data_IF_421176932270
#
_entry.id   IF_421176932270
#
_cell.length_a   1.000
_cell.length_b   1.000
_cell.length_c   1.000
_cell.angle_alpha   90.00
_cell.angle_beta   90.00
_cell.angle_gamma   90.00
#
_symmetry.space_group_name_H-M   'P 1'
#
loop_
_entity.id
_entity.type
_entity.pdbx_description
1 polymer ?
#
# COMPACT_ATOMS: atom_id res chain seq x y z
N UNK A 1 -10.49 8.43 5.53
CA UNK A 1 -11.34 8.57 7.04
C UNK A 1 -10.00 9.04 8.51
N UNK A 2 -10.51 10.04 8.71
CA UNK A 2 -10.11 10.72 9.54
C UNK A 2 -10.27 11.07 10.76
N UNK A 3 -9.40 10.31 12.30
CA UNK A 3 -10.71 10.12 13.07
C UNK A 3 -9.53 10.48 14.49
N UNK A 4 -8.68 11.40 13.53
CA UNK A 4 -7.63 11.93 14.76
C UNK A 4 -6.86 13.16 14.29
N UNK A 5 -5.73 14.06 14.64
CA UNK A 5 -5.24 15.32 14.59
C UNK A 5 -4.16 14.46 13.56
N UNK A 6 -3.97 13.29 13.68
CA UNK A 6 -2.46 13.33 12.44
C UNK A 6 -3.47 12.66 11.12
N UNK A 7 -3.69 13.87 9.70
CA UNK A 7 -3.79 13.78 8.49
C UNK A 7 -3.46 12.55 7.97
N UNK A 8 -3.75 11.98 7.25
CA UNK A 8 -3.52 11.61 6.31
C UNK A 8 -2.53 12.10 4.82
N UNK A 9 -1.30 11.70 4.81
CA UNK A 9 -0.44 12.35 3.55
C UNK A 9 -0.17 11.69 2.67
N UNK A 10 -0.50 11.76 1.55
CA UNK A 10 -0.47 11.16 0.53
C UNK A 10 0.56 11.49 -0.52
N UNK A 11 1.66 10.70 -1.18
CA UNK A 11 2.32 11.54 -2.11
C UNK A 11 1.55 11.52 -3.55
N UNK A 12 2.55 11.44 -4.55
CA UNK A 12 2.36 11.52 -6.13
C UNK A 12 1.96 10.02 -6.20
N UNK A 13 1.53 10.00 -7.39
CA UNK A 13 1.37 8.56 -7.81
C UNK A 13 1.37 7.47 -6.90
N UNK A 14 0.60 7.73 -6.54
CA UNK A 14 -0.18 6.54 -5.00
C UNK A 14 -1.42 5.93 -5.56
N UNK A 15 -1.43 4.27 -5.90
CA UNK A 15 -2.31 3.46 -6.18
C UNK A 15 -2.96 2.84 -4.84
N UNK A 16 -4.04 3.37 -4.75
CA UNK A 16 -5.03 2.79 -3.38
C UNK A 16 -6.16 1.97 -3.94
N UNK A 17 -6.07 0.96 -3.47
CA UNK A 17 -7.45 -0.32 -3.94
C UNK A 17 -8.70 -0.46 -3.23
N UNK A 18 -9.55 -1.11 -3.96
CA UNK A 18 -10.86 -0.68 -3.44
C UNK A 18 -10.34 -1.41 -1.61
N UNK A 19 -12.06 -1.00 -0.72
CA UNK A 19 -11.89 -1.16 0.82
C UNK A 19 -10.23 -0.80 1.65
N UNK A 20 -9.53 -0.16 0.93
CA UNK A 20 -8.58 0.32 1.70
C UNK A 20 -8.81 1.32 3.40
N UNK A 21 -8.28 0.79 3.94
CA UNK A 21 -8.39 1.92 5.21
C UNK A 21 -7.06 2.58 5.72
N UNK A 22 -7.08 3.84 5.35
CA UNK A 22 -5.91 4.46 5.57
C UNK A 22 -5.89 5.64 7.20
N UNK A 23 -5.34 5.60 8.38
CA UNK A 23 -5.56 5.88 9.29
C UNK A 23 -4.46 7.28 9.03
N UNK A 24 -4.46 7.76 10.37
CA UNK A 24 -3.38 9.12 10.31
C UNK A 24 -1.74 8.48 9.84
N UNK A 25 -1.29 8.24 8.50
CA UNK A 25 -0.45 7.93 7.77
C UNK A 25 0.04 8.57 6.82
N UNK A 26 1.38 8.71 6.94
CA UNK A 26 2.44 9.00 5.58
C UNK A 26 2.13 7.55 4.63
N UNK A 27 2.05 8.37 3.02
CA UNK A 27 2.23 7.08 2.15
C UNK A 27 2.93 7.99 0.90
N UNK A 28 4.59 7.66 0.97
CA UNK A 28 5.21 7.77 -0.24
C UNK A 28 5.01 7.99 -1.65
N UNK A 29 6.09 8.57 -2.55
CA UNK A 29 5.45 8.92 -3.80
C UNK A 29 5.54 7.35 -4.25
N UNK A 30 4.35 7.05 -5.31
CA UNK A 30 4.53 5.52 -6.31
C UNK A 30 4.59 4.42 -5.39
N UNK A 31 3.75 4.96 -4.30
CA UNK A 31 3.43 3.14 -3.31
C UNK A 31 2.22 2.80 -4.24
N UNK A 32 1.69 1.36 -4.02
CA UNK A 32 0.79 0.92 -4.16
C UNK A 32 0.15 0.01 -2.85
N UNK A 33 -1.22 0.70 -2.49
CA UNK A 33 -1.57 -0.22 -1.31
C UNK A 33 -2.68 -0.96 -2.20
N UNK A 34 -2.77 -2.74 -1.74
CA UNK A 34 -3.76 -3.17 -2.34
C UNK A 34 -4.78 -3.50 -1.60
N UNK A 35 -6.23 -3.91 -2.29
CA UNK A 35 -7.62 -3.55 -1.74
C UNK A 35 -7.56 -4.57 -0.74
N UNK A 36 -8.12 -4.03 0.42
CA UNK A 36 -8.57 -4.74 1.77
C UNK A 36 -7.49 -4.12 2.54
N UNK A 37 -6.15 -3.76 2.70
CA UNK A 37 -5.46 -3.17 3.49
C UNK A 37 -5.57 -2.63 4.26
N UNK A 38 -5.04 -2.72 5.45
CA UNK A 38 -5.25 -1.44 6.73
C UNK A 38 -4.18 -0.46 6.69
N UNK A 39 -3.55 0.29 6.98
CA UNK A 39 -2.47 0.96 7.15
C UNK A 39 -3.11 1.76 8.75
N UNK A 40 -2.59 1.84 9.65
CA UNK A 40 -2.88 2.09 11.10
C UNK A 40 -2.11 3.54 11.63
N UNK A 41 -2.62 4.17 12.43
CA UNK A 41 -1.68 5.42 12.75
C UNK A 41 -0.92 5.33 12.97
N UNK A 42 0.03 6.62 12.36
CA UNK A 42 1.96 6.61 12.43
C UNK A 42 2.47 5.68 11.69
N UNK A 43 2.07 5.25 10.71
CA UNK A 43 2.56 4.13 9.99
C UNK A 43 3.12 5.39 8.56
N UNK A 44 4.32 5.53 8.50
CA UNK A 44 5.19 5.75 7.50
C UNK A 44 5.67 4.85 5.96
N UNK A 45 4.92 4.50 5.31
CA UNK A 45 5.58 3.88 3.68
C UNK A 45 6.26 4.81 2.75
N UNK A 46 7.54 4.15 2.93
CA UNK A 46 8.76 4.99 1.98
C UNK A 46 8.25 4.70 0.43
N UNK A 47 8.99 5.61 -0.24
CA UNK A 47 8.27 5.71 -1.47
C UNK A 47 8.61 4.31 -2.35
N UNK A 48 8.12 4.23 -2.95
CA UNK A 48 7.56 2.80 -4.12
C UNK A 48 7.17 1.95 -3.60
N UNK A 49 7.05 1.71 -2.29
CA UNK A 49 6.69 0.47 -1.52
C UNK A 49 5.10 0.05 -2.26
N UNK A 50 4.91 -1.30 -2.27
CA UNK A 50 3.62 -2.43 -2.19
C UNK A 50 3.17 -2.72 -0.88
N UNK A 51 2.32 -2.46 -0.58
CA UNK A 51 1.39 -3.18 0.38
C UNK A 51 0.53 -4.35 -0.59
N UNK A 52 0.40 -5.56 0.11
CA UNK A 52 -0.09 -6.36 -0.95
C UNK A 52 -1.67 -6.55 -0.18
N UNK A 53 -2.44 -6.92 -1.04
CA UNK A 53 -4.06 -7.05 -0.93
C UNK A 53 -4.08 -7.43 0.85
N UNK A 54 -4.98 -7.14 1.41
CA UNK A 54 -5.14 -7.76 2.92
C UNK A 54 -4.58 -7.57 3.96
N UNK A 55 -3.00 -6.95 3.69
CA UNK A 55 -2.00 -6.42 4.86
C UNK A 55 -2.68 -5.72 5.77
N UNK A 56 -2.66 -5.71 6.73
CA UNK A 56 -2.74 -4.78 8.08
C UNK A 56 -1.10 -4.39 8.56
N UNK A 57 -1.11 -3.26 8.83
CA UNK A 57 0.28 -2.69 8.86
C UNK A 57 0.15 -1.95 10.24
N UNK A 58 0.71 -2.67 11.30
CA UNK A 58 0.66 -2.27 12.73
C UNK A 58 1.41 -0.49 12.73
N UNK A 59 0.42 -0.07 13.96
CA UNK A 59 1.17 1.11 14.22
C UNK A 59 2.29 1.74 14.35
N UNK A 60 2.50 2.90 13.81
CA UNK A 60 4.30 3.43 13.79
C UNK A 60 4.98 2.73 13.16
N UNK A 61 4.72 1.61 12.43
CA UNK A 61 5.70 1.00 11.50
C UNK A 61 6.43 1.53 10.81
N UNK A 62 8.05 1.93 10.45
CA UNK A 62 8.26 2.82 9.63
C UNK A 62 8.77 1.25 8.06
N UNK A 63 8.42 1.61 7.08
CA UNK A 63 8.20 1.18 6.00
C UNK A 63 9.83 1.48 4.70
N UNK A 64 10.54 0.95 5.15
CA UNK A 64 11.70 1.65 4.07
C UNK A 64 10.91 1.83 2.19
N UNK A 65 11.95 2.44 1.80
CA UNK A 65 11.95 2.51 0.28
C UNK A 65 11.90 1.58 -0.38
N UNK A 66 10.75 1.14 -1.13
CA UNK A 66 10.90 -0.08 -2.08
C UNK A 66 10.80 -1.32 -1.86
N UNK A 67 9.78 -1.77 -0.59
CA UNK A 67 10.01 -2.56 0.71
C UNK A 67 8.30 -3.61 0.06
N UNK A 68 8.56 -4.62 -0.60
CA UNK A 68 6.90 -5.40 -0.29
C UNK A 68 6.94 -5.95 1.07
N UNK A 69 5.27 -5.55 1.44
CA UNK A 69 5.08 -5.70 2.87
C UNK A 69 3.85 -6.79 2.16
N UNK A 70 3.63 -7.90 3.07
CA UNK A 70 2.32 -9.03 3.08
C UNK A 70 1.91 -9.43 4.08
N UNK A 71 1.09 -9.54 4.69
CA UNK A 71 0.11 -10.49 5.19
C UNK A 71 -0.44 -9.51 6.64
N UNK A 72 -0.96 -10.87 7.95
CA UNK A 72 -1.41 -9.87 9.05
C UNK A 72 -1.19 -10.84 10.19
N UNK A 73 -0.06 -9.91 10.72
CA UNK A 73 0.30 -8.60 10.91
C UNK A 73 1.53 -8.72 9.42
N UNK A 74 1.12 -7.64 9.21
CA UNK A 74 1.91 -7.32 8.10
C UNK A 74 3.45 -7.65 8.08
N UNK A 75 4.39 -8.05 6.98
CA UNK A 75 6.16 -8.08 7.51
C UNK A 75 6.14 -7.51 6.10
N UNK A 76 7.92 -6.98 6.13
CA UNK A 76 8.42 -6.56 4.81
C UNK A 76 9.04 -8.09 4.66
N UNK A 77 8.80 -8.49 3.23
CA UNK A 77 9.40 -9.63 2.72
C UNK A 77 10.09 -9.52 1.91
N UNK A 78 10.61 -8.28 1.26
CA UNK A 78 11.59 -7.87 0.31
C UNK A 78 11.75 -6.74 0.00
N UNK A 79 13.05 -6.14 0.62
CA UNK A 79 13.73 -4.54 0.00
C UNK A 79 14.13 -4.73 -1.76
N UNK A 80 13.74 -3.88 -2.69
CA UNK A 80 13.90 -3.42 -3.63
C UNK A 80 14.74 -2.41 -4.14
N UNK A 81 15.80 -2.50 -5.12
CA UNK A 81 16.60 -1.80 -5.83
C UNK A 81 15.24 -1.06 -6.79
N UNK A 82 15.34 0.20 -7.38
CA UNK A 82 14.30 0.60 -8.07
C UNK A 82 14.36 -0.34 -9.81
N UNK A 83 15.29 -1.07 -10.18
CA UNK A 83 14.94 -2.20 -11.20
C UNK A 83 13.96 -3.29 -11.04
N UNK A 84 14.09 -3.63 -9.73
CA UNK A 84 13.36 -4.61 -9.08
C UNK A 84 11.76 -4.11 -8.61
N UNK A 85 11.93 -2.47 -8.34
CA UNK A 85 10.72 -1.77 -8.29
C UNK A 85 9.87 -1.38 -9.15
N UNK A 86 10.52 -1.41 -10.40
CA UNK A 86 9.61 -1.15 -11.41
C UNK A 86 8.96 -2.40 -12.46
N UNK A 87 9.56 -3.55 -11.74
CA UNK A 87 9.10 -4.93 -12.44
C UNK A 87 7.62 -5.18 -10.89
N UNK A 88 7.72 -4.52 -9.87
CA UNK A 88 6.88 -5.08 -8.98
C UNK A 88 5.69 -3.97 -8.90
N UNK A 89 6.01 -2.57 -9.95
CA UNK A 89 5.26 -1.61 -10.20
C UNK A 89 4.32 -1.97 -11.52
N UNK A 90 4.64 -2.92 -12.48
CA UNK A 90 4.01 -3.60 -13.40
C UNK A 90 3.18 -4.09 -13.07
N UNK A 91 3.70 -5.65 -12.32
CA UNK A 91 3.28 -6.71 -11.36
C UNK A 91 1.73 -6.24 -10.37
N UNK A 92 1.86 -4.72 -9.86
CA UNK A 92 0.62 -4.42 -8.88
C UNK A 92 -0.20 -4.02 -9.86
N UNK A 93 0.14 -3.23 -11.05
CA UNK A 93 -0.96 -2.95 -11.66
C UNK A 93 -1.88 -3.69 -12.47
N UNK A 94 -0.85 -4.83 -13.07
CA UNK A 94 -1.28 -5.72 -13.34
C UNK A 94 -2.31 -6.36 -12.37
N UNK A 95 -2.68 -6.62 -11.25
CA UNK A 95 -2.98 -7.46 -9.97
C UNK A 95 -4.42 -6.10 -9.89
N UNK A 96 -4.00 -4.91 -10.01
CA UNK A 96 -5.43 -4.16 -9.90
C UNK A 96 -6.15 -4.26 -11.04
N UNK A 97 -5.36 -4.21 -12.27
CA UNK A 97 -6.59 -4.30 -12.99
C UNK A 97 -7.54 -5.69 -13.20
N UNK A 98 -6.86 -6.66 -12.89
CA UNK A 98 -7.14 -7.60 -12.88
C UNK A 98 -8.38 -8.00 -11.42
N UNK A 99 -8.39 -6.85 -10.61
CA UNK A 99 -9.40 -6.66 -9.53
C UNK A 99 -10.42 -6.19 -9.83
N UNK A 100 -10.18 -5.11 -11.05
CA UNK A 100 -11.14 -4.00 -11.41
C UNK A 100 -11.93 -4.97 -12.28
N UNK A 101 -11.41 -5.69 -13.24
CA UNK A 101 -12.31 -6.53 -13.88
C UNK A 101 -13.35 -7.40 -13.38
N UNK A 102 -12.70 -8.42 -12.28
CA UNK A 102 -13.43 -9.05 -11.32
C UNK A 102 -14.58 -8.33 -10.91
N UNK A 103 -14.69 -6.93 -10.03
CA UNK A 103 -15.44 -6.21 -9.49
C UNK A 103 -16.44 -5.75 -10.51
N UNK A 104 -16.51 -5.56 -12.30
CA UNK A 104 -17.02 -5.57 -12.67
C UNK A 104 -18.36 -6.51 -13.21
N UNK A 105 -17.51 -7.91 -13.24
CA UNK A 105 -18.26 -9.02 -13.03
C UNK A 105 -19.39 -9.29 -12.16
N UNK A 106 -18.82 -8.57 -11.34
CA UNK A 106 -19.83 -8.98 -9.68
C UNK A 106 -21.00 -8.02 -9.58
N UNK A 107 -21.40 -6.70 -11.12
CA UNK A 107 -22.15 -6.20 -10.57
C UNK A 107 -23.07 -6.41 -11.53
#
# INVERSE_FOLDING_TARGET
HLENDQGVIVGNDVTVGHNVILHGCKVGDGVLVGMGAVIMNGVDIGKGSVIAAGAVIKQNMVIPKYSLVVGVPGKIVKEHSIEVYDQNVKWAEKYVKLANIHRQHNQ
#
